data_IF_512537954035
#
_entry.id   IF_512537954035
#
_cell.length_a   1.000
_cell.length_b   1.000
_cell.length_c   1.000
_cell.angle_alpha   90.00
_cell.angle_beta   90.00
_cell.angle_gamma   90.00
#
_symmetry.space_group_name_H-M   'P 1'
#
loop_
_entity.id
_entity.type
_entity.pdbx_description
1 polymer ?
#
# COMPACT_ATOMS: atom_id res chain seq x y z
N UNK A 1 30.31 -63.33 -45.42
CA UNK A 1 28.61 -63.47 -45.54
C UNK A 1 28.43 -62.65 -43.95
N UNK A 2 27.74 -61.40 -44.32
CA UNK A 2 26.46 -61.15 -43.86
C UNK A 2 26.61 -60.90 -42.17
N UNK A 3 26.42 -59.97 -41.55
CA UNK A 3 25.78 -58.53 -42.24
C UNK A 3 25.53 -57.63 -40.55
N UNK A 4 25.79 -56.00 -41.09
CA UNK A 4 25.35 -55.49 -41.07
C UNK A 4 24.05 -55.16 -40.37
N UNK A 5 24.24 -54.41 -39.21
CA UNK A 5 23.58 -53.07 -38.75
C UNK A 5 23.45 -52.52 -37.40
N UNK A 6 23.49 -50.87 -37.73
CA UNK A 6 23.50 -49.86 -36.47
C UNK A 6 21.75 -49.37 -36.70
N UNK A 7 21.23 -49.58 -35.83
CA UNK A 7 21.07 -48.03 -35.10
C UNK A 7 21.05 -47.22 -33.99
N UNK A 8 21.30 -45.83 -33.29
CA UNK A 8 20.98 -45.14 -32.54
C UNK A 8 19.96 -45.23 -31.55
N UNK A 9 20.54 -45.55 -30.17
CA UNK A 9 19.70 -45.81 -29.09
C UNK A 9 19.46 -44.06 -28.56
N UNK A 10 18.94 -43.27 -28.73
CA UNK A 10 18.59 -41.92 -28.20
C UNK A 10 18.28 -41.99 -26.80
N UNK A 11 18.93 -41.64 -25.60
CA UNK A 11 18.90 -41.65 -24.04
C UNK A 11 17.89 -40.68 -24.35
N UNK A 12 16.50 -40.79 -24.14
CA UNK A 12 15.33 -39.86 -23.72
C UNK A 12 15.34 -39.59 -22.04
N UNK A 13 16.13 -38.22 -21.69
CA UNK A 13 15.68 -38.25 -20.36
C UNK A 13 14.41 -38.20 -19.79
N UNK A 14 14.45 -39.17 -18.20
CA UNK A 14 13.39 -39.35 -17.89
C UNK A 14 12.95 -37.87 -16.84
N UNK A 15 12.10 -37.15 -17.23
CA UNK A 15 11.44 -35.55 -16.92
C UNK A 15 10.68 -36.52 -15.35
N UNK A 16 11.39 -35.70 -14.34
CA UNK A 16 10.62 -35.72 -13.06
C UNK A 16 9.26 -35.09 -12.73
N UNK A 17 8.59 -35.42 -11.87
CA UNK A 17 7.20 -35.17 -11.67
C UNK A 17 7.24 -33.73 -11.26
N UNK A 18 8.50 -33.30 -10.99
CA UNK A 18 8.39 -31.73 -10.52
C UNK A 18 8.69 -30.46 -11.39
N UNK A 19 9.09 -31.18 -13.14
CA UNK A 19 9.55 -30.32 -13.68
C UNK A 19 8.58 -30.36 -14.67
N UNK A 20 7.52 -31.44 -14.83
CA UNK A 20 5.90 -31.22 -15.32
C UNK A 20 5.04 -30.18 -15.37
N UNK A 21 5.30 -29.81 -13.51
CA UNK A 21 4.69 -28.83 -12.95
C UNK A 21 4.48 -27.70 -13.18
N UNK A 22 5.97 -27.24 -13.25
CA UNK A 22 6.93 -26.04 -13.47
C UNK A 22 6.48 -25.87 -15.10
N UNK A 23 6.38 -26.54 -15.75
CA UNK A 23 5.99 -26.13 -17.58
C UNK A 23 4.46 -26.26 -17.91
N UNK A 24 3.90 -26.62 -16.69
CA UNK A 24 2.37 -26.31 -17.02
C UNK A 24 2.50 -25.43 -16.49
N UNK A 25 2.51 -24.51 -15.39
CA UNK A 25 2.38 -23.68 -14.60
C UNK A 25 2.84 -22.42 -15.80
N UNK A 26 4.06 -22.48 -16.68
CA UNK A 26 4.43 -21.56 -17.37
C UNK A 26 3.23 -21.12 -19.10
N UNK A 27 2.85 -22.38 -19.08
CA UNK A 27 1.85 -22.48 -20.03
C UNK A 27 0.58 -21.42 -19.90
N UNK A 28 0.17 -21.41 -18.63
CA UNK A 28 -0.99 -21.09 -18.45
C UNK A 28 -0.74 -19.71 -18.06
N UNK A 29 0.38 -19.04 -17.37
CA UNK A 29 0.89 -18.03 -17.67
C UNK A 29 0.73 -17.19 -19.20
N UNK A 30 1.12 -18.18 -19.73
CA UNK A 30 1.16 -17.21 -21.43
C UNK A 30 0.03 -17.63 -22.02
N UNK A 31 -0.76 -18.20 -21.63
CA UNK A 31 -2.14 -17.93 -22.16
C UNK A 31 -3.14 -17.16 -21.61
N UNK A 32 -3.05 -17.07 -20.33
CA UNK A 32 -3.80 -15.50 -19.48
C UNK A 32 -3.52 -14.21 -20.09
N UNK A 33 -2.24 -14.34 -20.22
CA UNK A 33 -1.36 -12.68 -20.93
C UNK A 33 -2.37 -12.48 -21.95
N UNK A 34 -2.69 -13.07 -23.15
CA UNK A 34 -2.93 -13.34 -24.74
C UNK A 34 -4.44 -12.91 -24.12
N UNK A 35 -5.55 -13.57 -23.45
CA UNK A 35 -6.54 -13.10 -23.26
C UNK A 35 -6.93 -11.74 -22.94
N UNK A 36 -6.28 -11.53 -21.76
CA UNK A 36 -6.45 -10.08 -21.37
C UNK A 36 -6.20 -8.83 -22.34
N UNK A 37 -4.73 -9.24 -23.06
CA UNK A 37 -4.47 -8.56 -24.89
C UNK A 37 -5.56 -8.44 -25.89
N UNK A 38 -6.54 -9.32 -25.70
CA UNK A 38 -7.85 -9.07 -26.89
C UNK A 38 -8.77 -8.61 -25.99
N UNK A 39 -8.91 -8.42 -24.66
CA UNK A 39 -10.16 -7.74 -24.27
C UNK A 39 -9.76 -6.36 -24.15
N UNK A 40 -8.67 -6.06 -23.97
CA UNK A 40 -8.46 -4.43 -24.39
C UNK A 40 -8.53 -4.04 -25.64
N UNK A 41 -8.10 -4.63 -26.67
CA UNK A 41 -7.96 -4.19 -28.30
C UNK A 41 -9.75 -3.81 -28.81
N UNK A 42 -10.36 -4.88 -28.15
CA UNK A 42 -11.89 -5.20 -28.68
C UNK A 42 -12.14 -3.53 -28.10
N UNK A 43 -12.08 -3.31 -26.70
CA UNK A 43 -12.87 -1.73 -26.55
C UNK A 43 -12.80 -0.31 -26.76
N UNK A 44 -11.42 -0.14 -27.57
CA UNK A 44 -10.85 1.15 -28.31
C UNK A 44 -11.49 0.88 -29.85
N UNK A 45 -12.74 0.46 -30.28
CA UNK A 45 -12.81 0.54 -31.51
C UNK A 45 -14.10 0.39 -31.58
N UNK A 46 -14.97 1.81 -31.21
CA UNK A 46 -15.77 2.70 -31.59
C UNK A 46 -16.77 3.55 -31.59
N UNK A 47 -15.94 4.83 -32.67
CA UNK A 47 -16.22 6.14 -32.67
C UNK A 47 -17.26 6.49 -33.87
N UNK A 48 -18.45 6.09 -33.46
CA UNK A 48 -19.35 6.36 -34.54
C UNK A 48 -19.89 8.21 -34.37
N UNK A 49 -18.87 8.76 -35.61
CA UNK A 49 -19.65 10.18 -36.35
C UNK A 49 -21.08 10.07 -36.14
N UNK A 50 -22.08 11.77 -35.71
CA UNK A 50 -22.95 12.15 -36.88
C UNK A 50 -22.38 13.86 -36.50
N UNK A 51 -23.06 14.25 -37.36
CA UNK A 51 -23.08 15.61 -37.63
C UNK A 51 -23.82 16.41 -37.53
N UNK A 52 -24.10 17.47 -37.16
CA UNK A 52 -24.98 18.84 -37.69
C UNK A 52 -25.35 19.60 -36.58
N UNK A 53 -24.94 20.60 -36.53
CA UNK A 53 -25.55 21.76 -36.97
C UNK A 53 -25.17 23.12 -36.07
N UNK A 54 -24.56 24.41 -36.41
CA UNK A 54 -24.06 25.49 -36.84
C UNK A 54 -24.69 26.22 -35.40
N UNK A 55 -24.72 27.00 -34.48
CA UNK A 55 -24.88 28.65 -34.26
C UNK A 55 -23.96 29.14 -33.32
N UNK A 56 -23.23 29.97 -33.70
CA UNK A 56 -22.64 31.40 -32.24
C UNK A 56 -21.28 30.38 -31.52
N UNK A 57 -20.18 31.36 -31.95
CA UNK A 57 -19.08 31.16 -30.66
C UNK A 57 -19.41 32.16 -29.95
N UNK A 58 -19.56 32.09 -28.80
CA UNK A 58 -19.45 33.19 -27.42
C UNK A 58 -18.60 32.70 -27.05
N UNK A 59 -17.62 33.87 -27.04
CA UNK A 59 -16.23 33.84 -26.30
C UNK A 59 -15.95 33.82 -24.69
N UNK A 60 -17.13 33.92 -24.25
CA UNK A 60 -17.13 34.26 -22.66
C UNK A 60 -17.97 33.06 -21.57
N UNK A 61 -17.38 31.73 -21.49
CA UNK A 61 -17.67 30.79 -20.93
C UNK A 61 -16.91 29.70 -20.81
N UNK A 62 -15.74 29.84 -20.19
CA UNK A 62 -15.06 28.82 -19.45
C UNK A 62 -16.21 27.83 -18.91
N UNK A 63 -16.27 26.76 -19.39
CA UNK A 63 -17.06 25.17 -18.94
C UNK A 63 -16.15 25.39 -17.71
N UNK A 64 -16.76 25.69 -16.23
CA UNK A 64 -16.77 25.35 -14.79
C UNK A 64 -16.87 23.35 -15.35
N UNK A 65 -15.90 22.90 -15.61
CA UNK A 65 -16.45 21.49 -15.33
C UNK A 65 -16.66 21.19 -14.03
N UNK A 66 -17.44 21.45 -13.64
CA UNK A 66 -17.80 20.28 -12.18
C UNK A 66 -17.48 18.73 -12.42
N UNK A 67 -16.40 19.10 -11.54
CA UNK A 67 -15.48 17.75 -11.13
C UNK A 67 -16.40 16.91 -10.46
N UNK A 68 -17.28 16.24 -10.71
CA UNK A 68 -18.29 14.70 -10.05
C UNK A 68 -17.02 14.63 -8.91
N UNK A 69 -17.49 14.69 -7.95
CA UNK A 69 -16.82 13.69 -7.05
C UNK A 69 -16.76 12.61 -7.57
N UNK A 70 -15.83 11.30 -7.69
CA UNK A 70 -15.79 10.07 -8.33
C UNK A 70 -16.51 9.23 -7.21
N UNK A 71 -17.03 8.65 -7.68
CA UNK A 71 -18.04 7.79 -7.13
C UNK A 71 -16.44 6.81 -6.17
N UNK A 72 -17.36 6.61 -4.60
CA UNK A 72 -16.28 6.26 -3.87
C UNK A 72 -16.37 4.18 -4.33
N UNK A 73 -16.65 4.20 -5.45
CA UNK A 73 -16.46 2.81 -5.81
C UNK A 73 -15.12 2.71 -6.69
N UNK A 74 -14.27 3.68 -7.01
CA UNK A 74 -13.19 3.98 -7.96
C UNK A 74 -11.51 3.46 -7.32
N UNK A 75 -11.62 3.51 -5.77
CA UNK A 75 -10.70 3.39 -4.91
C UNK A 75 -11.07 1.92 -4.24
N UNK A 76 -11.93 1.48 -4.67
CA UNK A 76 -12.30 -0.34 -4.16
C UNK A 76 -11.40 -0.92 -4.18
N UNK A 77 -9.95 -0.81 -3.64
CA UNK A 77 -9.14 -2.04 -3.11
C UNK A 77 -9.61 -2.24 -2.28
N UNK A 78 -10.51 -3.20 -1.73
CA UNK A 78 -11.03 -3.38 -0.53
C UNK A 78 -9.88 -4.48 0.13
N UNK A 79 -8.95 -3.34 1.20
CA UNK A 79 -8.29 -4.76 2.17
C UNK A 79 -9.15 -5.11 2.88
N UNK A 80 -9.38 -6.49 2.59
CA UNK A 80 -9.45 -7.63 3.43
C UNK A 80 -8.99 -8.28 4.09
N UNK A 81 -7.32 -8.25 4.22
CA UNK A 81 -6.56 -8.71 5.31
C UNK A 81 -5.83 -7.32 5.40
N UNK A 82 -4.94 -7.63 7.03
CA UNK A 82 -3.96 -6.74 7.44
C UNK A 82 -3.52 -7.34 8.34
N UNK A 83 -1.84 -7.47 8.57
CA UNK A 83 -0.97 -7.77 9.34
C UNK A 83 -1.14 -6.82 10.55
N UNK A 84 -1.07 -6.98 12.01
CA UNK A 84 -1.20 -6.43 12.96
C UNK A 84 -0.27 -7.00 13.89
N UNK A 85 -0.15 -6.11 14.41
CA UNK A 85 1.31 -6.28 15.65
C UNK A 85 0.24 -6.11 16.92
N UNK A 86 0.53 -6.13 18.14
CA UNK A 86 0.18 -6.65 19.22
C UNK A 86 -0.52 -5.41 20.06
N UNK A 87 -0.11 -3.91 19.51
CA UNK A 87 -0.67 -2.53 19.50
C UNK A 87 -1.49 -1.77 19.16
N UNK A 88 -1.59 -2.53 17.61
CA UNK A 88 -2.65 -2.10 16.37
C UNK A 88 -3.86 -1.43 17.09
N UNK A 89 -4.86 -0.99 16.82
CA UNK A 89 -6.07 -0.61 16.97
C UNK A 89 -6.92 -1.42 16.71
N UNK A 90 -7.24 -2.43 16.76
CA UNK A 90 -8.10 -3.50 16.33
C UNK A 90 -9.74 -2.96 15.55
N UNK A 91 -9.98 -2.36 17.07
CA UNK A 91 -11.38 -1.87 16.35
C UNK A 91 -12.04 -0.46 15.61
N UNK A 92 -10.64 -0.19 15.81
CA UNK A 92 -10.39 0.99 14.93
C UNK A 92 -10.23 0.83 13.40
N UNK A 93 -9.76 -0.13 13.06
CA UNK A 93 -9.55 -0.87 12.05
C UNK A 93 -10.69 -1.68 11.80
N UNK A 94 -11.54 -2.52 12.76
CA UNK A 94 -12.70 -3.11 12.23
C UNK A 94 -13.58 -2.32 11.87
N UNK A 95 -13.78 -1.02 12.27
CA UNK A 95 -14.52 0.08 12.30
C UNK A 95 -14.72 0.13 10.95
N UNK A 96 -13.55 0.41 10.52
CA UNK A 96 -13.47 1.56 9.23
C UNK A 96 -13.05 0.78 7.74
N UNK A 97 -12.41 -0.69 8.01
CA UNK A 97 -12.50 -1.46 7.28
C UNK A 97 -13.48 -2.22 7.17
N UNK A 98 -14.54 -2.59 6.16
CA UNK A 98 -15.61 -3.52 6.48
C UNK A 98 -14.77 -5.18 5.85
N UNK A 99 -15.23 -6.29 6.75
CA UNK A 99 -14.39 -7.74 6.93
C UNK A 99 -13.09 -7.53 6.94
N UNK A 100 -12.44 -6.51 7.37
CA UNK A 100 -11.01 -7.03 7.36
C UNK A 100 -10.75 -8.12 8.39
N UNK A 101 -9.86 -9.03 7.82
CA UNK A 101 -9.04 -10.56 8.70
C UNK A 101 -8.07 -9.60 8.96
N UNK A 102 -7.98 -9.37 10.34
CA UNK A 102 -6.77 -9.25 11.15
C UNK A 102 -6.01 -10.38 11.39
N UNK A 103 -4.29 -10.59 10.68
CA UNK A 103 -3.66 -11.42 10.92
C UNK A 103 -2.76 -10.77 11.71
N UNK A 104 -2.83 -11.05 13.01
CA UNK A 104 -1.96 -11.12 14.33
C UNK A 104 -0.36 -11.17 13.25
N UNK A 105 0.71 -10.29 13.57
CA UNK A 105 2.11 -10.68 12.98
C UNK A 105 2.47 -10.97 15.08
N UNK A 106 3.99 -12.18 15.36
CA UNK A 106 4.23 -12.59 16.04
C UNK A 106 4.37 -11.22 16.96
N UNK A 107 4.11 -11.22 18.98
CA UNK A 107 4.60 -10.77 19.63
C UNK A 107 6.09 -10.14 19.44
N UNK A 108 6.81 -11.63 19.33
CA UNK A 108 8.16 -11.11 19.19
C UNK A 108 8.60 -11.83 17.92
N UNK A 109 9.28 -10.90 17.01
CA UNK A 109 9.30 -11.36 15.72
C UNK A 109 10.83 -12.17 15.59
N UNK A 110 10.45 -13.34 15.83
CA UNK A 110 11.52 -14.35 15.26
C UNK A 110 11.01 -14.76 13.52
N UNK A 111 12.60 -14.30 13.20
CA UNK A 111 12.19 -14.79 11.77
C UNK A 111 11.66 -15.35 10.78
N UNK A 112 11.12 -16.64 11.17
CA UNK A 112 10.42 -17.77 11.11
C UNK A 112 8.91 -17.27 11.16
N UNK A 113 8.62 -16.75 11.98
CA UNK A 113 7.27 -16.80 12.33
C UNK A 113 6.87 -15.62 11.34
N UNK A 114 7.48 -14.72 11.12
CA UNK A 114 7.21 -13.54 10.26
C UNK A 114 7.52 -13.85 8.91
N UNK A 115 8.16 -14.80 8.21
CA UNK A 115 8.67 -15.53 6.65
C UNK A 115 7.39 -16.53 6.82
N UNK A 116 7.20 -17.04 8.03
CA UNK A 116 5.68 -18.08 7.53
C UNK A 116 4.54 -17.02 7.77
N UNK A 117 4.30 -16.34 8.03
CA UNK A 117 3.00 -15.18 7.91
C UNK A 117 2.85 -14.48 6.82
N UNK A 118 3.91 -14.04 6.16
CA UNK A 118 4.29 -13.11 5.16
C UNK A 118 3.98 -14.40 4.15
N UNK A 119 4.48 -15.42 3.97
CA UNK A 119 4.58 -16.57 2.85
C UNK A 119 2.81 -16.94 2.77
N UNK A 120 1.89 -17.43 4.14
CA UNK A 120 1.06 -18.25 4.06
C UNK A 120 -0.06 -17.10 3.48
N UNK A 121 0.31 -15.73 3.61
CA UNK A 121 -1.02 -15.01 3.66
C UNK A 121 -0.16 -13.60 2.70
N UNK A 122 0.59 -14.29 1.63
CA UNK A 122 1.58 -13.15 0.18
C UNK A 122 0.24 -12.45 -0.40
N UNK A 123 -1.25 -12.50 -0.22
CA UNK A 123 -2.13 -11.58 -1.14
C UNK A 123 -2.34 -10.07 -0.11
N UNK A 124 -2.16 -10.72 1.35
CA UNK A 124 -2.07 -9.30 2.25
C UNK A 124 -1.74 -8.35 1.98
N UNK A 125 -2.44 -7.33 1.88
CA UNK A 125 -1.57 -5.81 0.84
C UNK A 125 -1.25 -5.18 1.89
N UNK A 126 -1.92 -5.24 2.97
CA UNK A 126 -1.06 -3.88 4.34
C UNK A 126 -1.09 -4.68 5.25
N UNK A 127 0.23 -4.00 6.16
CA UNK A 127 0.61 -4.06 7.73
C UNK A 127 0.30 -3.06 8.11
N UNK A 128 -0.12 -3.06 9.61
CA UNK A 128 -0.07 -1.47 10.51
C UNK A 128 0.69 -2.22 11.82
N UNK A 129 1.61 -1.46 12.46
CA UNK A 129 3.12 -1.20 12.99
C UNK A 129 2.71 -0.55 14.06
N UNK A 130 3.10 -0.76 15.47
CA UNK A 130 3.03 -0.20 16.91
C UNK A 130 3.99 0.55 17.66
N UNK A 131 4.98 0.08 16.39
CA UNK A 131 6.95 -0.12 17.35
C UNK A 131 7.60 -0.97 16.67
N UNK A 132 8.79 -1.18 17.34
CA UNK A 132 9.69 -1.72 17.10
C UNK A 132 9.45 -3.38 16.98
N UNK A 133 9.59 -3.49 15.77
CA UNK A 133 9.30 -4.76 15.04
C UNK A 133 10.86 -5.52 15.18
N UNK A 134 11.25 -6.74 15.98
CA UNK A 134 12.48 -6.94 16.59
C UNK A 134 13.22 -8.32 15.63
N UNK A 135 12.85 -7.47 14.09
CA UNK A 135 13.32 -8.52 13.02
C UNK A 135 14.69 -9.19 12.95
N UNK A 136 15.29 -9.80 12.63
CA UNK A 136 16.44 -10.67 12.58
C UNK A 136 16.75 -10.33 11.34
N UNK A 137 18.18 -10.73 10.98
CA UNK A 137 18.66 -9.92 9.81
C UNK A 137 17.97 -10.43 8.32
N UNK A 138 16.99 -12.03 8.70
CA UNK A 138 16.13 -12.54 7.32
C UNK A 138 14.86 -12.18 6.91
N UNK A 139 14.45 -12.12 8.39
CA UNK A 139 13.12 -11.21 8.35
C UNK A 139 13.25 -10.16 8.17
N UNK A 140 14.31 -9.00 8.14
CA UNK A 140 14.28 -8.11 7.62
C UNK A 140 14.22 -7.99 6.17
N UNK A 141 14.79 -9.11 5.46
CA UNK A 141 15.43 -8.99 4.06
C UNK A 141 13.86 -9.35 3.65
N UNK A 142 13.01 -10.41 3.74
CA UNK A 142 11.93 -10.97 3.25
C UNK A 142 11.28 -9.64 3.32
N UNK A 143 10.52 -8.95 4.83
CA UNK A 143 9.72 -7.82 5.14
C UNK A 143 9.89 -6.76 4.04
N UNK A 144 11.30 -6.51 3.82
CA UNK A 144 11.81 -5.66 3.12
C UNK A 144 11.07 -5.54 1.02
N UNK A 145 11.60 -7.14 1.09
CA UNK A 145 11.03 -7.82 -0.19
C UNK A 145 9.82 -7.79 -0.61
N UNK A 146 8.74 -8.29 0.80
CA UNK A 146 7.40 -8.16 0.78
C UNK A 146 7.03 -6.77 0.27
N UNK A 147 7.66 -5.29 0.82
CA UNK A 147 6.89 -4.24 0.95
C UNK A 147 7.51 -3.75 -0.37
N UNK A 148 8.09 -4.00 -1.19
CA UNK A 148 8.79 -3.77 -2.58
C UNK A 148 8.12 -4.32 -3.55
N UNK A 149 7.52 -5.79 -2.81
CA UNK A 149 6.71 -5.76 -4.11
C UNK A 149 5.21 -5.13 -4.41
N UNK A 150 4.97 -4.10 -4.03
CA UNK A 150 3.74 -3.52 -3.90
C UNK A 150 3.13 -3.59 -2.97
N UNK A 151 3.33 -3.72 -1.70
CA UNK A 151 2.44 -3.72 -0.04
C UNK A 151 2.59 -2.54 0.63
N UNK A 152 1.88 -2.71 1.34
CA UNK A 152 1.75 -1.28 1.87
C UNK A 152 2.11 -1.49 3.75
N UNK A 153 2.72 -0.50 4.04
CA UNK A 153 2.96 -0.78 5.59
C UNK A 153 2.59 0.82 6.52
N UNK A 154 1.87 0.50 7.37
CA UNK A 154 1.79 1.87 8.21
C UNK A 154 1.91 1.50 9.63
N UNK A 155 3.43 2.80 10.17
CA UNK A 155 3.64 2.93 11.81
C UNK A 155 2.79 4.13 11.99
N UNK A 156 2.59 3.65 13.12
CA UNK A 156 1.59 4.50 14.10
C UNK A 156 2.88 5.14 14.98
N UNK A 157 2.18 6.00 15.70
CA UNK A 157 2.81 7.35 16.42
C UNK A 157 3.60 6.72 17.72
N UNK A 158 4.83 6.94 17.47
CA UNK A 158 5.48 6.61 18.67
C UNK A 158 6.88 6.89 18.39
N UNK A 159 7.94 7.08 19.53
CA UNK A 159 8.97 6.88 18.55
C UNK A 159 10.31 5.74 18.39
N UNK A 160 9.68 4.64 18.84
CA UNK A 160 10.35 3.42 18.39
C UNK A 160 9.56 2.88 17.20
N UNK A 161 8.58 3.88 16.41
CA UNK A 161 7.79 3.60 15.37
C UNK A 161 9.09 4.22 14.39
N UNK A 162 9.72 5.36 14.71
CA UNK A 162 10.34 6.14 13.75
C UNK A 162 11.64 5.55 13.85
N UNK A 163 11.94 5.41 15.12
CA UNK A 163 13.11 4.55 15.13
C UNK A 163 13.41 3.03 13.73
N UNK A 164 12.07 2.70 14.14
CA UNK A 164 12.23 1.37 13.30
C UNK A 164 12.33 1.65 11.75
N UNK A 165 11.51 2.72 11.28
CA UNK A 165 11.65 3.03 9.77
C UNK A 165 12.68 3.58 9.68
N UNK A 166 13.20 4.40 10.44
CA UNK A 166 15.28 4.45 10.27
C UNK A 166 15.76 3.64 9.95
N UNK A 167 15.84 2.50 10.84
CA UNK A 167 16.47 1.37 10.89
C UNK A 167 15.87 0.09 9.78
N UNK A 168 14.86 -0.18 9.18
CA UNK A 168 14.77 -0.74 8.27
C UNK A 168 15.05 -0.19 7.00
N UNK A 169 14.66 0.77 6.72
CA UNK A 169 14.32 1.57 5.53
C UNK A 169 15.84 2.22 5.12
N UNK A 170 16.55 2.44 6.32
CA UNK A 170 17.85 3.65 6.22
C UNK A 170 17.10 4.89 6.24
N UNK A 171 16.35 5.41 6.49
CA UNK A 171 15.57 7.12 6.21
C UNK A 171 16.27 7.30 7.56
N UNK A 172 16.62 8.80 7.62
CA UNK A 172 16.79 9.44 8.41
C UNK A 172 16.02 10.82 8.92
N UNK A 173 14.40 10.03 9.48
CA UNK A 173 13.78 10.67 9.68
C UNK A 173 13.83 11.82 10.95
N UNK A 174 13.60 13.15 11.41
CA UNK A 174 14.09 13.58 12.77
C UNK A 174 12.43 13.46 13.26
N UNK A 175 12.63 13.06 14.52
CA UNK A 175 11.71 13.56 15.41
C UNK A 175 11.86 15.18 15.57
N UNK A 176 10.68 15.76 16.29
CA UNK A 176 10.45 16.92 16.48
C UNK A 176 10.00 17.03 18.00
N UNK A 177 10.14 17.98 18.69
CA UNK A 177 9.48 18.05 20.18
C UNK A 177 8.02 18.40 19.98
N UNK A 178 7.13 18.00 20.88
CA UNK A 178 5.64 17.86 20.58
C UNK A 178 5.93 19.21 20.21
N UNK A 179 4.89 19.27 19.14
CA UNK A 179 4.05 20.31 18.21
C UNK A 179 2.47 20.27 18.39
N UNK A 180 1.62 21.18 18.92
CA UNK A 180 0.36 20.75 19.20
C UNK A 180 -0.56 21.33 17.68
N UNK A 181 -1.69 20.40 17.96
CA UNK A 181 -2.37 20.42 16.41
C UNK A 181 -3.31 21.71 16.54
N UNK A 182 -3.86 22.20 15.97
CA UNK A 182 -4.41 21.20 14.58
C UNK A 182 -3.27 20.47 13.20
N UNK A 183 -3.56 20.04 12.61
CA UNK A 183 -2.77 19.70 11.49
C UNK A 183 -3.62 19.45 10.41
N UNK A 184 -3.33 20.33 9.48
CA UNK A 184 -3.90 20.90 7.90
C UNK A 184 -3.64 20.11 6.96
N UNK A 185 -4.29 19.57 6.15
CA UNK A 185 -4.54 18.54 5.03
C UNK A 185 -3.65 19.26 3.70
N UNK A 186 -2.45 18.28 3.33
CA UNK A 186 -2.06 18.93 2.35
C UNK A 186 -2.81 18.99 0.51
N UNK A 187 -3.48 20.24 0.69
CA UNK A 187 -3.54 20.53 -1.11
C UNK A 187 -2.87 20.13 -1.60
N UNK A 188 -1.86 20.10 -2.12
CA UNK A 188 -0.69 19.67 -3.02
C UNK A 188 -0.40 18.66 -3.22
N UNK A 189 -0.35 17.72 -2.13
CA UNK A 189 0.10 16.50 -1.95
C UNK A 189 -0.97 15.31 -1.90
N UNK A 190 -2.24 15.59 -1.53
CA UNK A 190 -3.10 14.35 -1.33
C UNK A 190 -4.12 14.62 -2.45
N UNK A 191 -3.70 15.30 -3.60
CA UNK A 191 -5.23 14.93 -4.92
C UNK A 191 -4.59 13.60 -5.17
N UNK A 192 -4.97 12.80 -5.91
CA UNK A 192 -5.09 11.20 -6.55
C UNK A 192 -4.10 10.30 -5.62
N UNK A 193 -4.41 10.34 -4.27
CA UNK A 193 -4.20 9.64 -3.27
C UNK A 193 -5.93 9.60 -2.66
N UNK A 194 -5.72 8.22 -1.44
CA UNK A 194 -6.83 7.83 -0.64
C UNK A 194 -7.35 9.32 0.30
N UNK A 195 -5.98 9.93 0.79
CA UNK A 195 -6.08 11.28 1.21
C UNK A 195 -6.96 12.26 0.89
N UNK A 196 -6.86 12.33 -0.28
CA UNK A 196 -7.46 13.29 -1.26
C UNK A 196 -8.83 13.94 -0.46
N UNK A 197 -9.82 12.82 -0.10
CA UNK A 197 -11.36 12.89 0.42
C UNK A 197 -11.28 13.08 1.84
N UNK A 198 -10.26 12.91 2.65
CA UNK A 198 -9.76 13.00 3.98
C UNK A 198 -10.73 14.60 4.44
N UNK A 199 -10.56 14.30 6.15
CA UNK A 199 -10.37 15.67 6.61
C UNK A 199 -10.07 16.92 6.33
N UNK A 200 -10.20 18.16 5.94
CA UNK A 200 -9.70 19.10 5.84
C UNK A 200 -8.50 19.48 7.38
N UNK A 201 -8.87 19.11 8.43
CA UNK A 201 -8.08 19.33 9.78
C UNK A 201 -7.93 17.98 10.33
N UNK A 202 -7.27 17.74 11.48
CA UNK A 202 -7.16 17.06 12.09
C UNK A 202 -6.83 17.62 13.41
N UNK A 203 -7.84 17.35 14.79
CA UNK A 203 -7.61 18.26 16.19
C UNK A 203 -6.41 17.08 16.66
N UNK A 204 -6.20 17.79 17.67
CA UNK A 204 -5.53 16.89 18.56
C UNK A 204 -6.89 16.59 19.62
N UNK A 205 -7.05 15.30 19.44
CA UNK A 205 -8.33 14.70 20.17
C UNK A 205 -7.66 14.64 21.82
N UNK A 206 -8.78 15.13 22.58
CA UNK A 206 -8.07 15.42 24.36
C UNK A 206 -7.72 13.98 24.56
N UNK A 207 -6.15 13.94 25.15
CA UNK A 207 -5.92 12.94 25.53
C UNK A 207 -4.32 12.04 24.59
N UNK A 208 -4.91 12.38 23.30
CA UNK A 208 -4.06 11.49 22.53
C UNK A 208 -2.46 12.50 22.13
N UNK A 209 -1.32 11.60 22.41
CA UNK A 209 -0.10 11.96 21.73
C UNK A 209 0.30 12.30 20.15
N UNK A 210 0.07 13.16 19.34
CA UNK A 210 0.53 13.06 17.62
C UNK A 210 2.11 13.45 18.07
N UNK A 211 2.82 12.61 17.21
CA UNK A 211 4.44 12.47 17.20
C UNK A 211 4.77 13.04 15.71
N UNK A 212 4.46 14.25 15.44
CA UNK A 212 5.34 14.49 14.28
C UNK A 212 6.78 14.80 13.85
N UNK A 213 7.09 14.72 12.55
CA UNK A 213 8.57 14.60 11.55
C UNK A 213 8.47 15.57 11.51
N UNK A 214 9.63 16.43 11.61
CA UNK A 214 10.17 17.00 10.15
C UNK A 214 10.08 16.96 8.77
N UNK A 215 9.36 17.77 8.34
CA UNK A 215 8.99 17.46 7.01
C UNK A 215 10.68 17.57 6.03
N UNK A 216 11.55 18.23 6.62
CA UNK A 216 12.65 18.48 5.23
C UNK A 216 13.03 17.35 5.64
N UNK A 217 12.95 16.43 6.80
CA UNK A 217 13.79 14.87 6.51
C UNK A 217 13.26 13.95 6.05
N UNK A 218 12.06 13.77 5.64
CA UNK A 218 11.33 13.06 4.69
C UNK A 218 12.08 13.21 3.12
N UNK A 219 12.18 11.81 3.16
CA UNK A 219 13.19 11.40 1.61
C UNK A 219 11.96 12.15 0.20
N UNK A 220 13.21 12.47 -0.83
CA UNK A 220 12.09 13.19 -1.99
C UNK A 220 11.22 12.17 -2.62
N UNK A 221 11.40 10.61 -1.77
CA UNK A 221 10.59 9.58 -2.76
C UNK A 221 9.12 10.09 -2.21
N UNK A 222 9.04 10.29 -0.66
CA UNK A 222 7.97 11.22 0.13
C UNK A 222 7.61 12.65 0.17
N UNK A 223 5.99 12.28 0.79
CA UNK A 223 5.44 13.59 0.59
C UNK A 223 4.22 13.29 1.72
N UNK A 224 4.27 14.71 2.50
CA UNK A 224 3.42 15.20 3.65
C UNK A 224 2.01 14.90 3.24
N UNK A 225 1.40 14.40 3.94
CA UNK A 225 -0.55 14.37 3.60
C UNK A 225 -1.06 15.51 4.99
N UNK A 226 -0.84 15.69 5.84
CA UNK A 226 -0.99 16.26 7.00
C UNK A 226 0.09 16.82 7.38
N UNK A 227 -0.17 17.95 7.66
CA UNK A 227 1.48 18.82 8.39
C UNK A 227 1.08 20.38 9.46
N UNK A 228 1.81 21.17 9.81
CA UNK A 228 1.76 22.18 10.66
C UNK A 228 3.41 22.88 10.81
N UNK A 229 3.73 24.02 10.73
CA UNK A 229 4.48 24.56 11.24
C UNK A 229 5.74 23.62 10.96
N UNK A 230 5.64 22.95 9.37
CA UNK A 230 7.01 22.42 8.89
C UNK A 230 7.00 20.82 9.73
N UNK A 231 5.90 20.64 10.35
CA UNK A 231 6.06 19.14 10.91
C UNK A 231 4.76 18.09 10.31
N UNK A 232 5.25 17.40 10.23
CA UNK A 232 3.94 16.20 9.29
C UNK A 232 3.96 15.46 10.44
N UNK A 233 2.34 15.34 10.53
CA UNK A 233 2.05 14.09 11.53
C UNK A 233 1.04 12.93 10.21
N UNK A 234 1.31 13.16 9.36
CA UNK A 234 1.00 11.93 8.31
C UNK A 234 1.55 12.36 6.80
N UNK A 235 2.12 11.32 6.47
CA UNK A 235 3.37 11.19 5.28
C UNK A 235 3.14 9.20 4.58
N UNK A 236 3.63 9.54 3.84
CA UNK A 236 3.85 8.51 2.90
C UNK A 236 4.89 8.70 2.41
N UNK A 237 6.24 7.63 1.85
CA UNK A 237 7.37 7.29 1.57
C UNK A 237 6.96 6.24 0.70
N UNK A 238 7.39 6.30 -0.96
CA UNK A 238 7.39 5.17 -2.18
C UNK A 238 8.70 4.52 -1.54
N UNK A 239 8.29 3.20 -1.89
CA UNK A 239 9.16 2.41 -1.86
C UNK A 239 9.29 1.08 -2.98
N UNK A 240 9.77 1.30 -3.58
CA UNK A 240 9.88 0.49 -4.96
C UNK A 240 8.67 0.69 -5.26
N UNK A 241 7.90 -0.50 -5.70
CA UNK A 241 5.79 -0.57 -5.67
C UNK A 241 5.27 -0.46 -4.76
N UNK A 242 5.81 -0.73 -3.43
CA UNK A 242 5.36 0.18 -2.23
C UNK A 242 5.12 0.76 -2.03
N UNK A 243 4.60 1.37 -0.48
CA UNK A 243 4.47 2.35 0.57
C UNK A 243 5.02 2.26 1.90
N UNK A 244 5.22 2.90 2.20
CA UNK A 244 5.29 2.99 3.64
C UNK A 244 4.57 4.49 4.12
N UNK A 245 3.74 3.73 4.70
CA UNK A 245 2.97 5.39 5.38
C UNK A 245 3.18 5.25 7.08
N UNK A 246 3.47 6.82 7.51
CA UNK A 246 3.74 7.02 8.83
C UNK A 246 2.35 7.64 9.32
N UNK A 247 1.48 7.22 10.61
CA UNK A 247 0.65 8.05 10.92
C UNK A 247 0.51 8.57 12.46
N UNK A 248 0.85 10.08 12.70
CA UNK A 248 1.65 10.48 13.84
C UNK A 248 1.18 9.90 15.55
N UNK A 249 -0.54 9.76 15.61
CA UNK A 249 -1.52 9.78 16.42
C UNK A 249 -1.43 8.22 17.09
N UNK A 250 -1.29 8.42 18.60
CA UNK A 250 -1.27 7.45 19.37
C UNK A 250 -2.53 6.93 19.39
N UNK A 251 -3.25 5.78 19.08
CA UNK A 251 -4.26 5.19 18.94
C UNK A 251 -5.13 4.39 20.38
N UNK A 252 -4.40 4.39 21.47
CA UNK A 252 -4.83 3.72 23.01
C UNK A 252 -5.73 3.97 23.30
N UNK A 253 -5.44 5.46 23.51
CA UNK A 253 -6.99 6.15 24.35
C UNK A 253 -7.68 6.67 23.24
N UNK A 254 -7.68 6.29 22.31
CA UNK A 254 -8.61 7.43 20.63
C UNK A 254 -10.07 6.34 20.48
N UNK A 255 -10.96 7.22 20.83
CA UNK A 255 -12.62 6.96 19.91
C UNK A 255 -12.48 6.60 18.78
N UNK A 256 -12.90 5.39 18.58
CA UNK A 256 -13.10 4.54 17.19
C UNK A 256 -13.87 5.63 16.46
N UNK A 257 -14.78 6.70 16.97
CA UNK A 257 -15.17 8.24 16.25
C UNK A 257 -14.52 8.89 16.07
N UNK A 258 -13.03 8.96 16.07
CA UNK A 258 -12.60 9.86 15.67
C UNK A 258 -11.95 9.76 14.39
N UNK A 259 -11.66 11.34 13.92
CA UNK A 259 -11.32 11.25 12.17
C UNK A 259 -9.60 10.75 12.23
N UNK A 260 -9.20 10.83 13.02
CA UNK A 260 -7.77 9.99 12.88
C UNK A 260 -8.03 8.05 12.53
N UNK A 261 -9.46 7.85 12.61
CA UNK A 261 -9.35 6.12 12.23
C UNK A 261 -10.08 6.58 10.78
N UNK A 262 -10.04 7.42 10.29
CA UNK A 262 -10.41 7.52 8.42
C UNK A 262 -8.98 8.09 8.01
N UNK A 263 -8.53 8.20 8.79
CA UNK A 263 -6.76 8.77 8.38
C UNK A 263 -6.00 6.84 8.14
N UNK A 264 -5.83 6.74 9.59
CA UNK A 264 -5.12 5.19 9.39
C UNK A 264 -6.25 4.37 8.29
N UNK A 265 -7.31 4.42 7.74
CA UNK A 265 -7.98 3.84 6.99
C UNK A 265 -7.47 4.36 5.70
N UNK A 266 -7.11 5.56 5.59
CA UNK A 266 -6.81 5.86 3.86
C UNK A 266 -5.43 5.12 3.78
N UNK A 267 -4.68 5.54 5.14
CA UNK A 267 -2.97 5.00 4.74
C UNK A 267 -2.97 3.78 4.60
N UNK A 268 -3.88 2.81 5.33
CA UNK A 268 -3.42 0.92 5.03
C UNK A 268 -3.81 0.89 3.18
N UNK A 269 -4.86 1.98 2.80
CA UNK A 269 -4.90 1.73 1.02
C UNK A 269 -3.90 2.31 0.41
N UNK A 270 -3.16 3.40 0.50
CA UNK A 270 -2.23 3.76 -0.09
C UNK A 270 -1.65 2.62 -1.20
#
# INVERSE_FOLDING_TARGET
MSGMLSPHEAVRPAWSGREKSQAMRRLLLCTGVLALALVVYTYSGDGGEKAGSTSEIDYNVVPFFAVSKPKHSDYSTYVNQVFVDGGAPAAILQRHHYAVKLIPLPVHFNDQALRVALWDNYDTPAAVLTGAVGLGGMGRKDFLAWVSSGKNVVFLGGYTSLSTMNELFGFELEYVPYVPGPWWKNDRNTPGTPFQYGPSRLEEGSGNAVYGVKIESIPLTGYSMYDTFRVSAVFYIKYNLGTVCYVGADFRSMSASNPWGGVLRDAVRM
#
